data_IF_817780091978
#
_entry.id   IF_817780091978
#
_cell.length_a   1.000
_cell.length_b   1.000
_cell.length_c   1.000
_cell.angle_alpha   90.00
_cell.angle_beta   90.00
_cell.angle_gamma   90.00
#
_symmetry.space_group_name_H-M   'P 1'
#
loop_
_entity.id
_entity.type
_entity.pdbx_description
1 polymer ?
#
# COMPACT_ATOMS: atom_id res chain seq x y z
N UNK A 1 13.92 -16.36 -10.55
CA UNK A 1 12.89 -15.64 -9.59
C UNK A 1 13.76 -14.63 -9.51
N UNK A 2 12.87 -13.29 -9.70
CA UNK A 2 13.06 -11.62 -8.97
C UNK A 2 13.08 -12.10 -8.00
N UNK A 3 14.18 -11.91 -6.85
CA UNK A 3 13.75 -11.47 -5.30
C UNK A 3 13.45 -10.04 -5.33
N UNK A 4 12.04 -9.71 -5.61
CA UNK A 4 11.62 -8.41 -4.87
C UNK A 4 12.06 -7.80 -3.63
N UNK A 5 13.33 -7.70 -3.26
CA UNK A 5 13.82 -7.13 -1.86
C UNK A 5 12.45 -5.79 -1.80
N UNK A 6 11.92 -5.89 -0.56
CA UNK A 6 10.57 -4.85 -0.29
C UNK A 6 11.99 -3.55 0.05
N UNK A 7 11.50 -2.73 -0.71
CA UNK A 7 11.91 -1.40 -0.35
C UNK A 7 12.42 -0.62 1.06
N UNK A 8 13.37 0.02 1.17
CA UNK A 8 13.57 1.26 2.89
C UNK A 8 12.55 1.54 3.47
N UNK A 9 11.31 2.40 2.43
CA UNK A 9 10.46 2.88 3.13
C UNK A 9 9.44 2.94 1.68
N UNK A 10 8.34 3.47 2.18
CA UNK A 10 6.89 3.16 1.69
C UNK A 10 6.50 4.30 1.80
N UNK A 11 5.65 5.13 1.32
CA UNK A 11 5.11 6.48 0.84
C UNK A 11 3.56 5.89 0.92
N UNK A 12 2.75 7.10 1.34
CA UNK A 12 1.33 7.06 1.13
C UNK A 12 0.87 8.15 1.08
N UNK A 13 0.47 8.75 -0.23
CA UNK A 13 -0.27 10.22 -0.43
C UNK A 13 -1.31 9.95 -0.03
N UNK A 14 -1.93 11.01 0.51
CA UNK A 14 -3.25 11.39 1.08
C UNK A 14 -3.99 12.47 1.48
N UNK A 15 -5.34 12.24 2.35
CA UNK A 15 -5.65 13.78 3.38
C UNK A 15 -4.90 13.19 4.45
N UNK A 16 -4.60 14.56 5.15
CA UNK A 16 -3.83 14.62 6.83
C UNK A 16 -4.84 13.67 7.55
N UNK A 17 -6.06 13.78 7.65
CA UNK A 17 -7.18 13.22 8.58
C UNK A 17 -7.37 11.70 8.85
N UNK A 18 -7.39 11.19 7.71
CA UNK A 18 -6.95 9.51 7.67
C UNK A 18 -5.75 9.12 7.48
N UNK A 19 -4.86 9.74 6.62
CA UNK A 19 -3.34 9.32 7.45
C UNK A 19 -2.85 9.64 8.87
N UNK A 20 -3.36 10.87 9.55
CA UNK A 20 -3.76 10.34 11.40
C UNK A 20 -4.20 9.43 11.68
N UNK A 21 -5.09 9.03 11.11
CA UNK A 21 -5.79 7.48 11.69
C UNK A 21 -4.76 6.09 11.05
N UNK A 22 -4.61 6.49 10.39
CA UNK A 22 -3.43 5.33 9.41
C UNK A 22 -1.78 5.67 10.50
N UNK A 23 -1.50 6.52 11.00
CA UNK A 23 -0.39 6.75 11.86
C UNK A 23 -0.44 6.10 12.90
N UNK A 24 -1.46 6.94 13.56
CA UNK A 24 -1.86 6.62 15.08
C UNK A 24 -2.32 5.20 15.67
N UNK A 25 -3.33 4.80 14.59
CA UNK A 25 -4.04 3.65 14.82
C UNK A 25 -3.55 2.38 13.79
N UNK A 26 -2.74 2.55 12.76
CA UNK A 26 -2.48 1.38 11.32
C UNK A 26 -3.90 1.29 11.19
N UNK A 27 -4.85 2.28 10.59
CA UNK A 27 -6.10 1.97 9.82
C UNK A 27 -5.69 2.19 8.67
N UNK A 28 -6.17 0.98 7.71
CA UNK A 28 -6.19 1.14 6.26
C UNK A 28 -7.28 -0.04 5.81
N UNK A 29 -7.41 0.64 4.93
CA UNK A 29 -9.01 0.22 3.75
C UNK A 29 -8.14 -1.20 3.15
N UNK A 30 -8.58 -2.06 2.53
CA UNK A 30 -7.95 -3.02 1.45
C UNK A 30 -9.38 -2.83 0.64
N UNK A 31 -8.65 -2.42 -0.60
CA UNK A 31 -9.55 -1.95 -1.66
C UNK A 31 -10.02 -3.29 -3.02
N UNK A 32 -10.77 -3.48 -3.46
CA UNK A 32 -11.26 -4.66 -4.48
C UNK A 32 -10.43 -3.94 -5.72
N UNK A 33 -9.31 -5.00 -6.25
CA UNK A 33 -8.88 -4.71 -7.68
C UNK A 33 -8.36 -6.10 -8.24
N UNK A 34 -8.46 -6.01 -9.48
CA UNK A 34 -8.18 -7.26 -9.84
C UNK A 34 -8.76 -8.55 -9.61
N UNK A 35 -9.91 -8.89 -8.68
CA UNK A 35 -10.23 -9.84 -8.05
C UNK A 35 -9.70 -10.14 -6.74
N UNK A 36 -8.57 -9.03 -6.52
CA UNK A 36 -8.25 -9.29 -4.83
C UNK A 36 -8.37 -8.04 -4.19
N UNK A 37 -7.95 -8.24 -3.15
CA UNK A 37 -8.44 -7.18 -1.93
C UNK A 37 -7.06 -6.30 -2.07
N UNK A 38 -6.57 -4.71 -2.22
CA UNK A 38 -5.33 -4.36 -2.23
C UNK A 38 -4.61 -3.07 -1.56
N UNK A 39 -3.87 -3.20 -1.54
CA UNK A 39 -3.11 -2.29 -0.61
C UNK A 39 -1.85 -1.52 -1.24
N UNK A 40 -1.81 -0.24 -1.44
CA UNK A 40 -0.65 0.34 -2.32
C UNK A 40 -0.19 1.22 -1.54
N UNK A 41 0.98 1.37 -1.88
CA UNK A 41 2.32 2.50 -1.84
C UNK A 41 3.15 2.99 -2.73
N UNK A 42 3.78 4.14 -2.38
CA UNK A 42 4.62 4.44 -3.90
C UNK A 42 6.03 4.07 -2.98
N UNK A 43 6.77 3.82 -3.82
CA UNK A 43 8.04 3.78 -3.59
C UNK A 43 9.42 5.20 -3.58
N UNK A 44 8.56 5.90 -4.03
CA UNK A 44 8.90 7.27 -3.73
C UNK A 44 8.72 8.48 -3.27
N UNK A 45 9.14 9.59 -3.10
CA UNK A 45 8.73 10.90 -2.45
C UNK A 45 8.55 11.63 -3.79
N UNK A 46 7.61 12.02 -4.36
CA UNK A 46 7.89 13.27 -5.38
C UNK A 46 6.48 13.81 -5.08
N UNK A 47 6.49 15.23 -5.41
CA UNK A 47 5.65 16.47 -5.20
C UNK A 47 4.69 16.26 -6.07
N UNK A 48 4.86 15.72 -7.28
CA UNK A 48 3.45 14.84 -8.58
C UNK A 48 2.64 14.29 -7.80
N UNK A 49 2.98 13.65 -7.12
CA UNK A 49 2.19 12.63 -6.83
C UNK A 49 0.71 13.44 -5.50
N UNK A 50 1.72 14.23 -5.14
CA UNK A 50 0.68 14.75 -4.12
C UNK A 50 -0.80 15.37 -4.99
N UNK A 51 -0.43 15.93 -6.12
CA UNK A 51 -1.43 16.52 -7.39
C UNK A 51 -1.71 15.57 -7.97
N UNK A 52 -1.54 14.46 -8.18
CA UNK A 52 -1.96 13.06 -8.66
C UNK A 52 -3.39 12.75 -7.74
N UNK A 53 -2.94 12.70 -6.63
CA UNK A 53 -3.95 12.06 -5.53
C UNK A 53 -4.54 12.63 -5.07
N UNK A 54 -4.23 14.37 -5.51
CA UNK A 54 -5.34 15.26 -4.78
C UNK A 54 -4.78 15.10 -3.02
N UNK A 55 -3.76 14.90 -2.58
CA UNK A 55 -3.13 15.18 -1.33
C UNK A 55 -2.60 15.88 -0.80
N UNK A 56 -2.53 16.30 0.39
CA UNK A 56 -1.98 17.55 1.28
C UNK A 56 -1.00 16.81 2.15
N UNK A 57 -0.76 15.80 2.22
CA UNK A 57 0.15 15.31 3.22
C UNK A 57 0.30 13.68 2.98
N UNK A 58 1.87 13.04 3.21
CA UNK A 58 2.34 12.31 2.68
C UNK A 58 2.36 11.22 3.91
N UNK A 59 2.38 9.80 4.23
CA UNK A 59 2.82 9.34 5.43
C UNK A 59 4.18 8.06 4.75
N UNK A 60 4.81 8.39 5.19
CA UNK A 60 6.45 7.32 5.23
C UNK A 60 6.20 6.38 6.32
N UNK A 61 6.82 5.59 6.19
CA UNK A 61 7.16 4.46 6.73
C UNK A 61 8.37 4.17 5.93
N UNK A 62 9.16 4.19 7.48
CA UNK A 62 10.75 3.73 7.34
C UNK A 62 10.90 2.27 7.64
N UNK A 63 9.92 1.67 7.81
CA UNK A 63 10.32 0.15 8.51
C UNK A 63 9.94 -1.00 7.44
N UNK A 64 9.80 -0.95 6.56
CA UNK A 64 8.29 -1.67 5.86
C UNK A 64 8.92 -3.27 5.60
N UNK A 65 9.14 -3.88 6.23
CA UNK A 65 9.16 -5.14 6.67
C UNK A 65 8.46 -5.15 8.11
N UNK A 66 9.04 -4.76 8.69
CA UNK A 66 7.57 -4.60 10.19
C UNK A 66 6.29 -4.32 9.71
N UNK A 67 6.37 -2.97 8.89
CA UNK A 67 5.35 -2.76 8.27
C UNK A 67 4.30 -4.18 7.39
N UNK A 68 4.76 -4.65 7.01
CA UNK A 68 4.78 -5.40 5.71
C UNK A 68 4.00 -7.05 6.52
N UNK A 69 4.73 -7.39 7.91
CA UNK A 69 4.76 -8.73 8.60
C UNK A 69 3.39 -7.90 9.13
N UNK A 70 3.03 -6.97 9.69
CA UNK A 70 1.68 -6.58 10.51
C UNK A 70 0.70 -6.16 9.50
N UNK A 71 0.70 -5.77 8.39
CA UNK A 71 -0.37 -5.54 7.52
C UNK A 71 -0.66 -7.38 7.49
N UNK A 72 0.48 -8.34 6.76
CA UNK A 72 -0.35 -9.70 6.70
C UNK A 72 -0.90 -10.34 7.89
N UNK A 73 -0.83 -9.88 8.81
CA UNK A 73 -0.83 -10.37 9.87
C UNK A 73 -2.48 -10.25 10.63
N UNK A 74 -2.20 -8.77 10.40
CA UNK A 74 -3.49 -7.69 10.44
C UNK A 74 -4.91 -8.68 9.56
N UNK A 75 -4.12 -8.67 8.05
CA UNK A 75 -5.23 -9.37 7.18
C UNK A 75 -5.88 -10.81 7.57
N UNK A 76 -4.58 -11.40 8.12
CA UNK A 76 -5.05 -13.18 8.34
C UNK A 76 -5.34 -12.61 9.27
N UNK A 77 -5.78 -12.00 10.41
CA UNK A 77 -7.10 -12.23 11.56
C UNK A 77 -8.46 -11.85 11.28
N UNK A 78 -8.72 -10.96 10.08
CA UNK A 78 -9.80 -10.27 9.49
C UNK A 78 -10.43 -11.06 8.71
N UNK A 79 -9.45 -11.93 7.44
CA UNK A 79 -9.80 -12.78 6.18
C UNK A 79 -9.04 -14.20 6.37
N UNK A 80 -9.04 -15.23 7.12
CA UNK A 80 -8.54 -16.11 7.21
C UNK A 80 -7.84 -16.96 6.32
N UNK A 81 -9.05 -17.25 5.51
CA UNK A 81 -9.19 -18.10 4.64
C UNK A 81 -8.81 -17.22 2.96
N UNK A 82 -8.00 -16.27 3.27
CA UNK A 82 -7.39 -15.35 2.13
C UNK A 82 -5.71 -15.55 1.74
N UNK A 83 -5.07 -15.52 0.72
CA UNK A 83 -3.61 -15.58 0.76
C UNK A 83 -3.30 -14.72 0.32
N UNK A 84 -2.06 -13.54 1.18
CA UNK A 84 -1.64 -12.82 0.71
C UNK A 84 -0.64 -12.74 0.10
N UNK A 85 0.03 -11.63 -1.41
CA UNK A 85 1.56 -11.58 -1.23
C UNK A 85 1.58 -9.73 -1.27
N UNK A 86 2.96 -9.48 -1.84
CA UNK A 86 3.52 -8.28 -1.83
C UNK A 86 4.70 -8.33 -3.17
N UNK A 87 4.40 -7.19 -3.37
CA UNK A 87 5.96 -6.62 -4.65
C UNK A 87 5.36 -5.27 -4.99
N UNK A 88 6.69 -5.41 -6.68
CA UNK A 88 6.62 -3.83 -7.28
C UNK A 88 5.62 -4.22 -7.95
N UNK A 89 5.02 -3.27 -8.20
CA UNK A 89 3.89 -3.20 -9.37
C UNK A 89 4.74 -3.05 -11.17
N UNK A 90 4.54 -4.24 -11.76
CA UNK A 90 5.32 -3.64 -13.51
C UNK A 90 4.37 -3.32 -14.34
N UNK A 91 5.43 -2.00 -14.93
CA UNK A 91 4.47 -1.20 -15.54
C UNK A 91 4.48 -1.38 -17.18
N UNK A 92 3.28 -1.70 -18.43
CA UNK A 92 3.83 -1.53 -19.90
C UNK A 92 3.46 -3.37 -20.15
N UNK A 93 4.32 -3.81 -19.12
CA UNK A 93 4.67 -5.38 -18.89
C UNK A 93 3.54 -6.20 -18.10
N UNK A 94 2.81 -7.45 -18.59
CA UNK A 94 2.24 -8.37 -17.85
C UNK A 94 3.51 -8.70 -16.32
N UNK A 95 2.94 -8.41 -15.26
CA UNK A 95 3.90 -8.72 -14.22
C UNK A 95 3.64 -10.32 -14.23
N UNK A 96 4.92 -10.84 -13.54
CA UNK A 96 5.04 -12.16 -13.20
C UNK A 96 3.81 -12.19 -11.76
N UNK A 97 3.77 -11.32 -10.79
CA UNK A 97 2.70 -11.51 -9.92
C UNK A 97 0.96 -11.88 -10.17
N UNK A 98 1.16 -11.54 -11.57
CA UNK A 98 -0.43 -11.25 -12.45
C UNK A 98 -0.74 -9.83 -12.37
N UNK A 99 -2.63 -9.98 -12.38
CA UNK A 99 -2.85 -8.86 -12.85
C UNK A 99 -3.07 -7.50 -11.87
N UNK A 100 -3.07 -8.22 -10.39
CA UNK A 100 -3.18 -7.12 -9.28
C UNK A 100 -1.57 -6.01 -9.46
N UNK A 101 -0.65 -6.69 -9.85
CA UNK A 101 1.08 -6.09 -10.17
C UNK A 101 0.86 -5.81 -11.55
N UNK A 102 -0.01 -5.52 -12.01
CA UNK A 102 0.57 -5.11 -13.50
C UNK A 102 -0.68 -3.64 -13.94
N UNK A 103 -0.11 -2.42 -14.76
CA UNK A 103 -0.33 -1.49 -14.81
C UNK A 103 0.00 -0.88 -16.04
N UNK A 104 -0.33 0.36 -16.48
CA UNK A 104 -0.11 0.69 -17.82
C UNK A 104 1.25 1.31 -17.66
N UNK A 105 1.74 2.06 -19.06
CA UNK A 105 2.89 2.89 -18.92
C UNK A 105 2.71 3.64 -18.54
N UNK A 106 1.76 4.70 -18.74
CA UNK A 106 1.17 6.08 -17.86
C UNK A 106 1.15 6.23 -16.71
N UNK A 107 0.75 5.05 -15.87
CA UNK A 107 1.09 5.24 -14.34
C UNK A 107 2.41 4.64 -13.75
N UNK A 108 3.42 4.68 -14.44
CA UNK A 108 4.63 4.17 -13.94
C UNK A 108 5.72 5.20 -13.04
N UNK A 109 4.78 6.56 -13.31
CA UNK A 109 5.18 7.28 -12.31
C UNK A 109 4.94 7.38 -10.78
N UNK A 110 3.79 6.37 -10.14
CA UNK A 110 3.37 6.20 -8.96
C UNK A 110 4.31 5.11 -8.43
N UNK A 111 5.51 4.65 -9.13
CA UNK A 111 6.24 3.18 -8.59
C UNK A 111 5.65 2.56 -7.42
N UNK A 112 4.93 1.97 -7.60
CA UNK A 112 3.79 1.44 -6.16
C UNK A 112 4.78 0.34 -6.20
N UNK A 113 4.82 -0.60 -4.68
CA UNK A 113 4.61 -1.65 -4.14
C UNK A 113 2.99 -2.23 -3.80
N UNK A 114 3.10 -2.88 -3.93
CA UNK A 114 1.33 -3.25 -3.97
C UNK A 114 1.35 -4.83 -2.74
N UNK A 115 0.57 -4.23 -1.83
CA UNK A 115 -0.08 -5.94 -1.46
C UNK A 115 -1.10 -6.14 -2.02
N UNK A 116 -1.32 -7.27 -2.27
CA UNK A 116 -2.96 -7.99 -2.93
C UNK A 116 -3.04 -9.24 -2.06
N UNK A 117 -4.64 -9.70 -1.63
CA UNK A 117 -4.77 -11.17 -1.09
C UNK A 117 -6.05 -11.43 -1.94
N UNK A 118 -5.97 -12.68 -2.44
CA UNK A 118 -7.00 -13.46 -2.99
C UNK A 118 -7.96 -14.45 -1.79
N UNK A 119 -9.10 -14.29 -2.06
CA UNK A 119 -9.91 -15.41 -1.66
C UNK A 119 -9.43 -17.06 -2.38
N UNK A 120 -9.17 -18.09 -1.52
CA UNK A 120 -9.08 -19.30 -1.67
C UNK A 120 -10.30 -19.97 -2.46
N UNK A 121 -11.56 -19.23 -1.57
CA UNK A 121 -12.77 -19.54 -2.02
C UNK A 121 -13.53 -18.98 -3.45
N UNK A 122 -14.28 -19.51 -4.21
CA UNK A 122 -14.77 -18.80 -5.03
C UNK A 122 -15.96 -18.11 -5.62
N UNK A 123 -16.24 -18.04 -3.96
CA UNK A 123 -17.81 -17.37 -3.46
C UNK A 123 -17.87 -16.33 -2.33
N UNK A 124 -16.45 -15.77 -2.36
CA UNK A 124 -16.14 -14.93 -1.45
C UNK A 124 -16.61 -13.48 -1.95
N UNK A 125 -17.48 -12.66 -1.42
CA UNK A 125 -18.01 -10.89 -1.54
C UNK A 125 -16.29 -10.12 -1.76
N UNK A 126 -15.95 -9.56 -2.84
CA UNK A 126 -14.91 -8.39 -2.82
C UNK A 126 -15.58 -7.21 -2.24
N UNK A 127 -16.04 -6.90 -1.05
CA UNK A 127 -15.89 -6.05 -0.58
C UNK A 127 -15.04 -5.04 0.35
N UNK A 128 -14.54 -3.57 0.37
CA UNK A 128 -13.66 -2.59 1.07
C UNK A 128 -13.64 -3.45 2.40
N UNK A 129 -12.38 -3.96 2.91
CA UNK A 129 -12.30 -4.33 4.42
C UNK A 129 -11.09 -3.27 4.81
N UNK A 130 -11.39 -2.72 6.27
CA UNK A 130 -10.90 -2.55 7.32
C UNK A 130 -10.23 -3.10 8.20
N UNK A 131 -8.87 -2.82 8.33
CA UNK A 131 -8.42 -3.44 8.85
C UNK A 131 -7.24 -2.36 9.91
N UNK A 132 -6.68 -2.82 11.36
CA UNK A 132 -6.30 -2.54 11.65
C UNK A 132 -4.74 -2.78 12.10
N UNK A 133 -3.68 -2.39 12.29
CA UNK A 133 -2.25 -2.65 12.35
C UNK A 133 -1.23 -2.46 13.60
N UNK A 134 -1.86 -1.38 14.07
CA UNK A 134 -1.70 -1.12 15.31
C UNK A 134 -0.98 0.19 14.71
N UNK A 135 -0.39 1.16 16.69
CA UNK A 135 0.35 2.58 16.04
C UNK A 135 1.71 2.14 15.41
N UNK A 136 1.99 3.10 14.27
CA UNK A 136 2.96 3.46 13.36
C UNK A 136 4.08 4.44 13.76
N UNK A 137 4.10 5.10 14.67
CA UNK A 137 4.51 6.27 14.95
C UNK A 137 5.85 6.25 15.27
N UNK A 138 6.63 4.52 16.01
CA UNK A 138 7.67 4.34 16.08
C UNK A 138 8.69 4.10 14.98
N UNK A 139 8.64 4.35 13.79
CA UNK A 139 8.69 4.06 12.69
C UNK A 139 8.02 4.79 11.39
N UNK A 140 7.29 5.19 11.40
CA UNK A 140 6.66 5.99 10.28
C UNK A 140 6.40 7.63 11.00
N UNK A 141 6.17 8.44 10.01
CA UNK A 141 5.67 10.38 9.89
C UNK A 141 4.60 10.43 8.92
N UNK A 142 3.60 11.12 9.36
CA UNK A 142 3.50 12.41 8.62
C UNK A 142 4.62 13.78 7.61
N UNK A 143 4.63 14.04 7.01
CA UNK A 143 4.82 14.88 5.91
C UNK A 143 3.92 15.46 5.26
N UNK A 144 3.65 16.97 5.01
CA UNK A 144 3.20 18.30 4.16
C UNK A 144 4.03 18.19 2.81
N UNK A 145 3.50 18.58 1.80
CA UNK A 145 4.05 19.04 0.72
C UNK A 145 5.08 20.07 0.54
N UNK A 146 4.98 20.69 1.69
CA UNK A 146 6.61 21.93 1.23
C UNK A 146 7.39 21.45 2.57
N UNK A 147 7.14 20.57 3.49
CA UNK A 147 8.46 20.05 4.25
C UNK A 147 9.54 20.36 4.15
N UNK A 148 10.01 20.59 2.68
CA UNK A 148 11.22 20.60 1.59
C UNK A 148 11.64 22.20 1.27
N UNK A 149 10.59 22.97 1.48
CA UNK A 149 10.94 24.51 1.66
C UNK A 149 11.35 25.14 2.79
N UNK A 150 11.79 24.19 3.68
CA UNK A 150 12.38 24.56 5.00
C UNK A 150 14.31 24.59 5.33
#
# INVERSE_FOLDING_TARGET
MHDYQRPPTLYRYGVREDLELALSQGQFVLRPASNCLTLSFSQVWDGKLFEQFSADCCLIIHNTEEFGERVHRAVQRALPSWAGIDGAVEYGTRAALGAAFTKTAHEADEHEWMFAWRAMQSQLSLNPVLIKVGSLENFAELRDRDTYLA
#
